data_IF_234776929327
#
_entry.id   IF_234776929327
#
_cell.length_a   1.000
_cell.length_b   1.000
_cell.length_c   1.000
_cell.angle_alpha   90.00
_cell.angle_beta   90.00
_cell.angle_gamma   90.00
#
_symmetry.space_group_name_H-M   'P 1'
#
loop_
_entity.id
_entity.type
_entity.pdbx_description
1 polymer ?
#
# COMPACT_ATOMS: atom_id res chain seq x y z
N UNK A 1 -18.75 -5.99 -5.44
CA UNK A 1 -19.60 -5.94 -4.49
C UNK A 1 -19.82 -5.06 -3.48
N UNK A 2 -21.22 -4.23 -3.41
CA UNK A 2 -21.47 -3.29 -2.89
C UNK A 2 -21.65 -3.74 -1.78
N UNK A 3 -20.98 -3.16 -0.51
CA UNK A 3 -20.87 -3.50 0.62
C UNK A 3 -22.62 -3.10 1.28
N UNK A 4 -22.77 -3.82 2.33
CA UNK A 4 -24.12 -3.39 2.98
C UNK A 4 -23.59 -2.41 4.15
N UNK A 5 -24.66 -1.28 4.51
CA UNK A 5 -24.45 -0.66 5.35
C UNK A 5 -23.99 -1.04 7.02
N UNK A 6 -24.64 -2.26 7.14
CA UNK A 6 -24.34 -2.91 8.37
C UNK A 6 -22.72 -3.43 8.20
N UNK A 7 -21.95 -3.45 7.10
CA UNK A 7 -20.87 -3.97 7.02
C UNK A 7 -20.21 -2.38 7.34
N UNK A 8 -20.36 -1.41 6.97
CA UNK A 8 -19.33 0.08 6.86
C UNK A 8 -19.70 0.46 8.39
N UNK A 9 -20.35 0.45 9.49
CA UNK A 9 -20.38 0.51 10.42
C UNK A 9 -19.76 -0.25 11.08
N UNK A 10 -19.74 -1.68 10.94
CA UNK A 10 -18.60 -2.97 11.72
C UNK A 10 -17.45 -2.83 11.36
N UNK A 11 -16.98 -2.15 10.14
CA UNK A 11 -15.49 -1.78 9.22
C UNK A 11 -14.90 -0.87 9.97
N UNK A 12 -15.52 0.30 10.00
CA UNK A 12 -14.97 1.92 10.92
C UNK A 12 -14.83 1.56 12.24
N UNK A 13 -15.37 0.49 12.91
CA UNK A 13 -14.97 0.54 14.45
C UNK A 13 -13.86 -0.69 14.44
N UNK A 14 -13.69 -1.82 13.42
CA UNK A 14 -12.58 -2.74 13.85
C UNK A 14 -11.35 -2.25 12.61
N UNK A 15 -11.60 -1.27 11.58
CA UNK A 15 -10.34 -0.59 11.15
C UNK A 15 -9.40 0.10 12.35
N UNK A 16 -9.45 0.81 12.86
CA UNK A 16 -8.54 1.25 13.60
C UNK A 16 -7.78 0.20 14.67
N UNK A 17 -8.15 -1.13 14.59
CA UNK A 17 -7.64 -2.21 15.79
C UNK A 17 -6.49 -2.50 14.61
N UNK A 18 -6.20 -2.41 13.39
CA UNK A 18 -5.36 -3.22 12.55
C UNK A 18 -4.49 -2.19 12.61
N UNK A 19 -4.57 -1.14 12.71
CA UNK A 19 -3.51 -0.38 12.58
C UNK A 19 -2.40 -0.42 13.73
N UNK A 20 -1.15 -0.47 13.61
CA UNK A 20 -0.15 -0.27 14.00
C UNK A 20 1.08 0.71 13.87
N UNK A 21 1.66 1.60 14.89
CA UNK A 21 2.73 2.50 14.42
C UNK A 21 1.93 3.65 14.02
N UNK A 22 2.65 4.10 12.94
CA UNK A 22 2.55 5.05 12.11
C UNK A 22 1.30 5.51 11.53
N UNK A 23 0.60 4.01 11.04
CA UNK A 23 -0.68 4.16 10.46
C UNK A 23 -1.81 4.49 11.92
N UNK A 24 -1.58 4.35 13.18
CA UNK A 24 -2.45 4.53 14.10
C UNK A 24 -1.76 5.74 14.39
N UNK A 25 -1.05 6.68 14.94
CA UNK A 25 -0.58 7.87 14.51
C UNK A 25 -1.50 9.10 13.41
N UNK A 26 -1.32 8.79 12.56
CA UNK A 26 -2.39 9.01 11.47
C UNK A 26 -3.69 9.05 11.51
N UNK A 27 -4.21 7.92 11.88
CA UNK A 27 -5.46 8.02 12.48
C UNK A 27 -5.99 8.69 13.17
N UNK A 28 -5.26 8.87 14.47
CA UNK A 28 -5.63 9.09 15.82
C UNK A 28 -5.15 10.81 15.47
N UNK A 29 -4.89 11.51 14.11
CA UNK A 29 -4.21 13.14 13.39
C UNK A 29 -5.49 13.34 13.12
N UNK A 30 -6.66 12.50 12.04
CA UNK A 30 -7.98 13.01 11.80
C UNK A 30 -8.48 13.75 12.37
N UNK A 31 -9.46 14.89 12.07
CA UNK A 31 -9.84 15.55 12.94
C UNK A 31 -11.68 14.94 12.66
N UNK A 32 -11.70 15.14 14.19
CA UNK A 32 -12.78 14.45 14.43
C UNK A 32 -14.61 14.96 13.60
N UNK A 33 -14.91 13.74 13.21
CA UNK A 33 -16.34 14.11 12.34
C UNK A 33 -15.92 14.47 10.82
N UNK A 34 -14.59 13.90 10.14
CA UNK A 34 -14.48 14.52 8.99
C UNK A 34 -14.03 13.11 7.99
N UNK A 35 -14.50 11.73 8.64
CA UNK A 35 -14.93 11.09 7.98
C UNK A 35 -15.88 9.90 8.55
N UNK A 36 -17.04 9.59 7.45
CA UNK A 36 -18.53 9.60 7.45
C UNK A 36 -19.09 8.01 7.39
N UNK A 37 -17.87 7.48 6.69
CA UNK A 37 -18.05 6.20 5.97
C UNK A 37 -16.74 5.48 5.66
N UNK A 38 -17.06 4.34 5.52
CA UNK A 38 -15.36 3.61 5.86
C UNK A 38 -15.04 3.40 4.10
N UNK A 39 -15.61 3.93 3.08
CA UNK A 39 -14.82 4.28 1.61
C UNK A 39 -13.91 5.43 1.95
N UNK A 40 -14.74 6.65 2.82
CA UNK A 40 -13.93 7.93 2.63
C UNK A 40 -12.71 7.40 3.81
N UNK A 41 -12.78 6.58 4.88
CA UNK A 41 -11.99 6.13 5.30
C UNK A 41 -10.47 5.84 4.74
N UNK A 42 -10.81 4.51 4.10
CA UNK A 42 -10.71 3.92 2.94
C UNK A 42 -9.77 4.78 1.55
N UNK A 43 -9.89 5.58 1.31
CA UNK A 43 -9.73 6.59 0.53
C UNK A 43 -8.38 7.73 0.77
N UNK A 44 -8.98 8.08 2.34
CA UNK A 44 -7.49 9.10 3.02
C UNK A 44 -6.64 8.30 3.25
N UNK A 45 -6.98 6.83 3.53
CA UNK A 45 -5.72 5.82 3.88
C UNK A 45 -5.01 5.54 2.77
N UNK A 46 -5.28 5.37 1.74
CA UNK A 46 -5.01 5.18 0.61
C UNK A 46 -4.31 6.41 0.05
N UNK A 47 -4.66 7.68 -0.25
CA UNK A 47 -3.91 8.97 -0.55
C UNK A 47 -3.02 9.24 0.55
N UNK A 48 -3.56 9.00 2.17
CA UNK A 48 -1.88 9.71 2.85
C UNK A 48 -0.48 8.40 2.70
N UNK A 49 -0.80 6.97 2.00
CA UNK A 49 0.06 6.21 1.41
C UNK A 49 0.35 5.76 0.40
N UNK A 50 -0.45 6.72 -0.40
CA UNK A 50 -0.34 6.52 -1.98
C UNK A 50 1.56 6.79 -2.30
N UNK A 51 2.08 8.10 -1.54
CA UNK A 51 3.94 8.24 -1.58
C UNK A 51 4.28 6.65 -1.07
N UNK A 52 3.95 6.39 -0.24
CA UNK A 52 4.48 5.30 0.06
C UNK A 52 4.47 3.72 -0.40
N UNK A 53 3.30 3.85 -1.18
CA UNK A 53 2.89 3.08 -2.30
C UNK A 53 4.03 2.96 -3.48
N UNK A 54 5.23 2.24 -3.15
CA UNK A 54 6.05 2.33 -4.60
C UNK A 54 5.45 1.61 -5.59
N UNK A 55 5.41 2.33 -6.71
CA UNK A 55 4.53 1.98 -8.01
C UNK A 55 4.88 0.39 -8.10
N UNK A 56 3.55 -0.23 -8.13
CA UNK A 56 4.12 -1.60 -8.18
C UNK A 56 5.43 -1.88 -9.44
N UNK A 57 6.35 -2.49 -9.04
CA UNK A 57 6.75 -2.39 -10.64
C UNK A 57 5.93 -3.32 -11.70
N UNK A 58 6.52 -2.92 -12.67
CA UNK A 58 5.90 -3.36 -14.16
C UNK A 58 7.09 -4.23 -14.87
N UNK A 59 6.22 -5.14 -15.71
CA UNK A 59 6.94 -5.49 -16.56
C UNK A 59 8.05 -4.59 -17.54
N UNK A 60 7.89 -3.50 -17.60
CA UNK A 60 8.77 -2.69 -18.07
C UNK A 60 9.63 -1.91 -17.14
N UNK A 61 9.58 -1.79 -16.23
CA UNK A 61 10.05 -1.70 -15.11
C UNK A 61 11.44 -2.87 -14.90
N UNK A 62 10.95 -4.07 -15.32
CA UNK A 62 11.72 -4.86 -15.50
C UNK A 62 12.91 -5.09 -16.75
N UNK A 63 11.92 -4.84 -17.68
CA UNK A 63 12.91 -4.46 -19.23
C UNK A 63 13.67 -3.50 -18.86
N UNK A 64 14.01 -2.34 -17.97
CA UNK A 64 14.49 -1.34 -17.83
C UNK A 64 16.05 -1.68 -16.97
N UNK A 65 15.81 -2.74 -16.21
CA UNK A 65 16.62 -2.93 -15.35
C UNK A 65 18.36 -3.06 -16.29
N UNK A 66 19.13 -2.33 -15.58
CA UNK A 66 20.50 -2.59 -16.07
C UNK A 66 21.27 -3.34 -14.48
N UNK A 67 22.01 -4.27 -14.86
CA UNK A 67 23.45 -4.47 -14.00
C UNK A 67 23.93 -2.65 -13.64
N UNK A 68 24.27 -3.12 -12.00
CA UNK A 68 24.63 -1.93 -11.37
C UNK A 68 26.53 -2.18 -11.75
N UNK A 69 27.26 -1.00 -11.85
CA UNK A 69 28.76 -1.31 -11.69
C UNK A 69 29.18 -1.72 -10.19
N UNK A 70 28.75 -2.00 -9.32
CA UNK A 70 29.29 -2.70 -8.34
C UNK A 70 28.90 -4.29 -8.21
N UNK A 71 27.63 -4.56 -8.62
CA UNK A 71 27.08 -5.92 -8.76
C UNK A 71 27.60 -6.80 -9.33
N UNK A 72 27.89 -8.11 -8.95
CA UNK A 72 28.15 -9.44 -9.35
C UNK A 72 26.81 -9.94 -10.64
N UNK A 73 26.54 -10.49 -11.80
CA UNK A 73 26.12 -11.16 -12.09
C UNK A 73 25.07 -11.98 -11.58
N UNK A 74 25.38 -12.72 -10.92
CA UNK A 74 24.54 -13.41 -9.87
C UNK A 74 23.81 -12.61 -9.03
N UNK A 75 24.16 -11.86 -8.44
CA UNK A 75 23.32 -10.67 -7.77
C UNK A 75 21.96 -9.91 -8.71
N UNK A 76 22.80 -9.68 -9.77
CA UNK A 76 21.89 -8.88 -10.84
C UNK A 76 20.28 -9.94 -10.87
N UNK A 77 20.92 -11.40 -11.84
CA UNK A 77 20.02 -12.26 -11.96
C UNK A 77 19.03 -12.74 -10.55
N UNK A 78 19.60 -12.35 -9.25
CA UNK A 78 18.98 -12.80 -8.39
C UNK A 78 17.92 -11.70 -7.72
N UNK A 79 18.64 -10.42 -8.06
CA UNK A 79 17.85 -9.08 -8.38
C UNK A 79 16.22 -9.09 -9.24
N UNK A 80 16.91 -9.45 -10.34
CA UNK A 80 15.63 -9.46 -11.54
C UNK A 80 15.14 -11.04 -11.30
N UNK A 81 15.02 -11.91 -11.02
CA UNK A 81 13.79 -12.73 -10.70
C UNK A 81 12.72 -12.51 -9.57
N UNK A 82 13.59 -11.82 -8.66
CA UNK A 82 12.88 -11.63 -7.24
C UNK A 82 11.56 -10.71 -7.81
N UNK A 83 12.38 -9.34 -8.43
CA UNK A 83 11.42 -8.10 -9.23
C UNK A 83 10.09 -8.58 -9.97
N UNK A 84 11.03 -9.42 -11.17
CA UNK A 84 9.71 -10.24 -11.62
C UNK A 84 8.54 -11.48 -11.12
N UNK A 85 8.97 -11.92 -9.75
CA UNK A 85 7.53 -12.77 -8.79
C UNK A 85 7.04 -11.82 -8.24
N UNK A 86 7.54 -10.61 -8.21
CA UNK A 86 6.52 -9.11 -7.65
C UNK A 86 5.30 -8.82 -8.90
N UNK A 87 6.10 -8.97 -9.78
CA UNK A 87 4.38 -8.54 -10.76
C UNK A 87 3.79 -9.53 -10.69
N UNK A 88 2.66 -9.12 -10.61
CA UNK A 88 1.29 -10.01 -10.69
C UNK A 88 0.81 -10.77 -11.93
#
# INVERSE_FOLDING_TARGET
MILDRHDDAFLNKVFPSTLIGEAMRWFLSLTSNSIHNFTQLQDAFLEHYRHNWKKPQDVAGLFSLKKRVDETMREFVHRFRRMAAEIP
#
